data_IF_786760293394
#
_entry.id   IF_786760293394
#
_cell.length_a   1.000
_cell.length_b   1.000
_cell.length_c   1.000
_cell.angle_alpha   90.00
_cell.angle_beta   90.00
_cell.angle_gamma   90.00
#
_symmetry.space_group_name_H-M   'P 1'
#
loop_
_entity.id
_entity.type
_entity.pdbx_description
1 polymer ?
#
# COMPACT_ATOMS: atom_id res chain seq x y z
N UNK A 1 -13.74 8.62 -3.62
CA UNK A 1 -13.56 7.64 -3.30
C UNK A 1 -14.42 6.72 -3.01
N UNK A 2 -14.99 6.73 -1.87
CA UNK A 2 -16.32 5.43 -1.35
C UNK A 2 -17.73 5.73 -2.88
N UNK A 3 -17.80 6.76 -3.21
CA UNK A 3 -18.65 6.47 -4.35
C UNK A 3 -18.61 5.91 -5.32
N UNK A 4 -17.14 5.97 -5.82
CA UNK A 4 -16.48 5.27 -7.26
C UNK A 4 -16.02 4.10 -6.65
N UNK A 5 -15.60 3.38 -5.48
CA UNK A 5 -15.65 2.45 -4.89
C UNK A 5 -17.07 1.14 -5.00
N UNK A 6 -18.40 2.06 -4.44
CA UNK A 6 -19.83 1.57 -4.53
C UNK A 6 -20.43 1.57 -5.94
N UNK A 7 -19.96 3.09 -6.80
CA UNK A 7 -20.26 2.67 -8.05
C UNK A 7 -19.50 1.13 -9.07
N UNK A 8 -18.27 1.02 -8.62
CA UNK A 8 -17.63 0.03 -9.13
C UNK A 8 -18.05 -1.70 -8.78
N UNK A 9 -18.57 -1.76 -7.61
CA UNK A 9 -18.89 -2.73 -7.19
C UNK A 9 -20.14 -3.18 -6.87
N UNK A 10 -20.85 -2.17 -6.93
CA UNK A 10 -22.58 -2.60 -7.34
C UNK A 10 -22.75 -2.49 -8.88
N UNK A 11 -22.10 -1.84 -9.53
CA UNK A 11 -21.85 -1.69 -11.01
C UNK A 11 -21.83 -3.27 -11.63
N UNK A 12 -20.85 -3.53 -11.55
CA UNK A 12 -20.72 -5.22 -11.41
C UNK A 12 -21.38 -6.15 -11.02
N UNK A 13 -21.58 -6.30 -10.05
CA UNK A 13 -22.65 -6.81 -9.71
C UNK A 13 -24.38 -6.53 -10.57
N UNK A 14 -24.67 -5.49 -11.13
CA UNK A 14 -25.32 -5.36 -11.64
C UNK A 14 -25.40 -6.16 -13.10
N UNK A 15 -23.67 -6.28 -13.57
CA UNK A 15 -23.38 -5.95 -15.01
C UNK A 15 -23.28 -7.81 -15.47
N UNK A 16 -22.84 -8.54 -14.08
CA UNK A 16 -23.54 -9.91 -13.60
C UNK A 16 -24.60 -10.54 -13.81
N UNK A 17 -25.44 -9.67 -13.03
CA UNK A 17 -26.63 -10.13 -13.68
C UNK A 17 -27.52 -9.95 -14.52
N UNK A 18 -27.00 -8.72 -15.55
CA UNK A 18 -27.21 -8.56 -16.67
C UNK A 18 -26.70 -9.65 -18.00
N UNK A 19 -25.74 -10.63 -17.56
CA UNK A 19 -24.91 -11.26 -18.50
C UNK A 19 -25.59 -12.77 -18.33
N UNK A 20 -25.76 -12.82 -16.94
CA UNK A 20 -26.29 -14.24 -16.50
C UNK A 20 -27.96 -14.53 -16.46
N UNK A 21 -28.51 -13.63 -16.42
CA UNK A 21 -29.93 -13.14 -16.10
C UNK A 21 -29.64 -13.32 -14.43
N UNK A 22 -31.32 -12.54 -14.10
CA UNK A 22 -30.72 -11.92 -12.45
C UNK A 22 -31.12 -13.30 -12.05
N UNK A 23 -32.30 -14.33 -12.06
CA UNK A 23 -32.58 -15.51 -11.76
C UNK A 23 -30.82 -16.24 -11.43
N UNK A 24 -30.76 -16.17 -12.24
CA UNK A 24 -29.51 -17.13 -12.30
C UNK A 24 -28.39 -16.57 -11.28
N UNK A 25 -27.93 -15.09 -11.47
CA UNK A 25 -27.07 -14.56 -10.37
C UNK A 25 -27.29 -15.03 -8.90
N UNK A 26 -28.54 -14.52 -8.61
CA UNK A 26 -29.20 -15.11 -7.25
C UNK A 26 -29.21 -15.98 -6.81
N UNK A 27 -29.61 -17.24 -7.67
CA UNK A 27 -29.30 -18.82 -7.52
C UNK A 27 -27.73 -19.28 -7.15
N UNK A 28 -26.73 -18.52 -8.11
CA UNK A 28 -25.51 -19.15 -7.87
C UNK A 28 -24.45 -18.01 -8.18
N UNK A 29 -24.53 -17.10 -7.50
CA UNK A 29 -23.83 -15.66 -7.79
C UNK A 29 -22.04 -15.68 -7.48
N UNK A 30 -21.39 -15.14 -8.51
CA UNK A 30 -19.98 -15.63 -8.59
C UNK A 30 -19.66 -14.28 -7.72
N UNK A 31 -19.47 -12.88 -8.08
CA UNK A 31 -19.26 -12.10 -7.53
C UNK A 31 -19.16 -11.99 -6.47
N UNK A 32 -21.09 -12.29 -6.11
CA UNK A 32 -21.44 -11.60 -4.56
C UNK A 32 -21.01 -12.86 -3.88
N UNK A 33 -20.95 -13.92 -4.57
CA UNK A 33 -20.65 -15.48 -3.66
C UNK A 33 -19.64 -15.57 -2.60
N UNK A 34 -20.15 -16.38 -1.43
CA UNK A 34 -19.33 -15.82 0.05
C UNK A 34 -17.58 -16.41 -0.74
N UNK A 35 -17.63 -17.00 -1.49
CA UNK A 35 -15.87 -17.51 -1.67
C UNK A 35 -14.84 -16.46 -2.37
N UNK A 36 -15.91 -15.76 -3.25
CA UNK A 36 -15.52 -14.84 -4.25
C UNK A 36 -15.29 -13.34 -3.00
N UNK A 37 -16.06 -12.87 -1.94
CA UNK A 37 -16.27 -12.48 -1.02
C UNK A 37 -14.69 -12.64 -0.50
N UNK A 38 -14.79 -13.75 0.46
CA UNK A 38 -13.89 -14.23 1.11
C UNK A 38 -12.43 -13.72 0.63
N UNK A 39 -12.66 -14.29 -0.62
CA UNK A 39 -11.09 -14.38 -1.47
C UNK A 39 -10.49 -12.60 -1.29
N UNK A 40 -11.52 -11.85 -2.42
CA UNK A 40 -11.71 -10.21 -2.25
C UNK A 40 -11.18 -9.80 -0.88
N UNK A 41 -11.60 -9.96 0.37
CA UNK A 41 -11.63 -9.58 1.67
C UNK A 41 -9.84 -10.43 1.89
N UNK A 42 -9.39 -11.00 1.51
CA UNK A 42 -8.10 -11.64 1.97
C UNK A 42 -7.24 -10.94 1.38
N UNK A 43 -7.66 -10.67 0.16
CA UNK A 43 -6.26 -10.13 -0.74
C UNK A 43 -6.25 -8.79 -0.11
N UNK A 44 -7.38 -8.32 0.44
CA UNK A 44 -7.38 -6.27 0.77
C UNK A 44 -6.59 -6.72 2.05
N UNK A 45 -6.18 -7.58 2.84
CA UNK A 45 -5.58 -8.04 4.43
C UNK A 45 -4.40 -8.02 3.27
N UNK A 46 -3.96 -8.72 2.78
CA UNK A 46 -2.52 -8.91 2.19
C UNK A 46 -1.76 -7.70 1.74
N UNK A 47 -2.44 -7.31 0.84
CA UNK A 47 -1.77 -6.04 0.04
C UNK A 47 -1.90 -4.78 0.88
N UNK A 48 -2.98 -4.40 1.60
CA UNK A 48 -3.38 -3.28 2.44
C UNK A 48 -1.94 -2.87 3.49
N UNK A 49 -1.42 -4.08 3.69
CA UNK A 49 -0.21 -3.47 4.63
C UNK A 49 0.84 -3.04 3.96
N UNK A 50 1.05 -3.26 2.33
CA UNK A 50 1.63 -2.65 1.62
C UNK A 50 1.73 -1.35 1.17
N UNK A 51 0.44 -1.01 1.49
CA UNK A 51 -0.11 0.20 0.77
C UNK A 51 -0.30 1.14 1.96
N UNK A 52 -0.43 0.56 3.69
CA UNK A 52 0.24 1.59 4.62
C UNK A 52 1.09 2.07 4.47
N UNK A 53 2.08 0.79 4.45
CA UNK A 53 3.83 0.78 4.38
C UNK A 53 3.83 2.13 3.60
N UNK A 54 3.51 2.21 2.25
CA UNK A 54 4.00 3.19 1.47
C UNK A 54 3.89 4.25 1.62
N UNK A 55 2.14 4.47 2.14
CA UNK A 55 1.47 5.66 2.36
C UNK A 55 2.66 6.73 3.51
N UNK A 56 3.02 5.76 4.56
CA UNK A 56 3.74 6.69 5.36
C UNK A 56 5.46 7.62 4.69
N UNK A 57 6.04 6.85 3.67
CA UNK A 57 6.66 7.17 2.91
C UNK A 57 6.56 8.20 2.01
N UNK A 58 5.10 8.39 1.52
CA UNK A 58 4.29 9.03 0.64
C UNK A 58 4.00 10.23 1.54
N UNK A 59 3.72 10.16 2.27
CA UNK A 59 3.08 11.54 3.06
C UNK A 59 4.38 12.53 3.42
N UNK A 60 5.40 11.89 3.53
CA UNK A 60 6.73 12.66 3.87
C UNK A 60 7.45 13.10 2.45
N UNK A 61 6.79 13.06 1.59
CA UNK A 61 6.88 13.29 -0.22
C UNK A 61 8.03 12.47 -0.61
N UNK A 62 7.98 11.62 -0.28
CA UNK A 62 9.07 10.41 -0.17
C UNK A 62 7.91 9.29 -1.75
N UNK A 63 8.85 8.49 -2.00
CA UNK A 63 8.25 7.09 -2.65
C UNK A 63 9.48 5.61 -2.53
N UNK A 64 9.19 4.77 -2.06
CA UNK A 64 10.08 3.97 -1.97
C UNK A 64 9.26 2.29 -3.13
N UNK A 65 10.23 2.38 -4.10
CA UNK A 65 10.13 1.35 -5.07
C UNK A 65 10.88 -0.03 -4.73
N UNK A 66 11.82 -0.27 -3.67
CA UNK A 66 12.43 -1.36 -3.38
C UNK A 66 11.37 -2.28 -2.75
N UNK A 67 10.03 -1.61 -2.10
CA UNK A 67 8.94 -2.74 -1.55
C UNK A 67 8.70 -3.95 -1.96
N UNK A 68 8.78 -3.93 -3.20
CA UNK A 68 8.45 -5.42 -3.68
C UNK A 68 9.42 -5.71 -4.06
N UNK A 69 10.99 -5.54 -4.12
CA UNK A 69 11.79 -6.64 -4.24
C UNK A 69 12.65 -7.04 -2.87
N UNK A 70 11.92 -6.10 -1.95
CA UNK A 70 12.71 -6.59 -0.75
C UNK A 70 11.74 -7.37 -0.21
N UNK A 71 10.54 -7.75 -0.60
CA UNK A 71 9.33 -8.27 0.12
C UNK A 71 10.06 -9.82 -0.49
N UNK A 72 10.15 -9.90 -1.64
CA UNK A 72 10.93 -11.12 -2.76
C UNK A 72 12.45 -11.55 -1.85
N UNK A 73 13.65 -10.65 -1.29
CA UNK A 73 14.54 -10.71 -0.86
C UNK A 73 13.99 -11.67 0.87
N UNK A 74 13.02 -11.17 1.69
CA UNK A 74 12.71 -11.56 2.73
C UNK A 74 12.30 -12.79 2.55
N UNK A 75 11.37 -13.12 1.57
CA UNK A 75 10.88 -14.18 2.01
C UNK A 75 11.24 -15.29 1.42
N UNK A 76 12.50 -14.68 0.46
CA UNK A 76 13.41 -16.32 0.14
C UNK A 76 14.24 -16.53 1.77
N UNK A 77 14.70 -15.35 2.21
CA UNK A 77 15.62 -15.73 3.18
C UNK A 77 14.55 -16.05 4.50
N UNK A 78 13.28 -16.24 4.66
CA UNK A 78 12.68 -16.45 5.44
C UNK A 78 12.34 -18.15 5.49
N UNK A 79 12.22 -18.24 4.25
CA UNK A 79 12.49 -19.64 3.51
C UNK A 79 13.38 -20.86 3.85
N UNK A 80 14.51 -19.83 3.53
CA UNK A 80 15.71 -20.88 4.13
C UNK A 80 16.02 -21.19 5.85
N UNK A 81 15.30 -19.76 6.33
CA UNK A 81 15.70 -19.72 7.49
C UNK A 81 14.50 -20.92 8.26
N UNK A 82 13.17 -21.05 7.74
CA UNK A 82 12.43 -21.96 8.46
C UNK A 82 12.62 -23.46 7.60
N UNK A 83 13.91 -23.54 6.39
CA UNK A 83 13.81 -24.76 6.10
C UNK A 83 14.18 -26.17 7.25
N UNK A 84 14.39 -27.50 6.53
CA UNK A 84 14.90 -28.55 7.66
C UNK A 84 15.67 -27.89 8.60
N UNK A 85 15.77 -28.46 9.72
CA UNK A 85 16.92 -28.43 11.12
C UNK A 85 17.82 -27.20 10.85
N UNK A 86 16.72 -26.02 10.59
CA UNK A 86 17.12 -24.68 10.67
C UNK A 86 16.83 -23.80 11.96
N UNK A 87 15.93 -22.73 11.38
CA UNK A 87 15.58 -22.30 12.90
C UNK A 87 14.52 -22.28 13.56
N UNK A 88 14.08 -21.85 14.81
CA UNK A 88 12.41 -21.74 15.43
C UNK A 88 11.60 -20.70 14.63
N UNK A 89 10.74 -20.44 14.43
CA UNK A 89 9.88 -19.83 13.63
C UNK A 89 9.98 -18.26 14.28
N UNK A 90 9.92 -18.23 15.80
CA UNK A 90 10.07 -16.75 15.96
C UNK A 90 10.93 -16.33 15.99
N UNK A 91 12.53 -17.12 16.14
CA UNK A 91 13.59 -16.48 15.85
C UNK A 91 13.90 -16.01 14.00
N UNK A 92 12.83 -16.93 13.22
CA UNK A 92 13.19 -16.61 11.82
C UNK A 92 12.31 -15.42 11.81
N UNK A 93 11.40 -14.85 12.26
CA UNK A 93 10.08 -13.87 11.98
C UNK A 93 11.22 -12.57 12.67
N UNK A 94 11.84 -12.85 13.85
CA UNK A 94 12.85 -11.49 14.44
C UNK A 94 13.54 -11.22 13.23
N UNK A 95 14.58 -12.01 13.16
CA UNK A 95 15.57 -11.89 11.64
C UNK A 95 15.00 -11.19 10.74
N UNK A 96 14.10 -11.50 10.22
CA UNK A 96 13.21 -11.06 9.12
C UNK A 96 12.84 -9.37 9.24
N UNK A 97 12.42 -9.18 10.04
CA UNK A 97 11.55 -7.89 10.88
C UNK A 97 13.07 -7.09 11.47
N UNK A 98 13.81 -7.59 11.84
CA UNK A 98 15.31 -6.55 12.18
C UNK A 98 16.02 -6.49 10.82
N UNK A 99 15.74 -7.62 9.65
CA UNK A 99 16.58 -7.04 8.51
C UNK A 99 15.80 -6.23 7.44
N UNK A 100 14.40 -6.38 7.96
CA UNK A 100 13.28 -5.27 6.94
C UNK A 100 13.83 -4.03 7.69
N UNK A 101 13.84 -3.51 8.81
CA UNK A 101 14.27 -2.24 9.80
C UNK A 101 15.45 -1.87 9.24
N UNK A 102 16.46 -2.88 9.01
CA UNK A 102 17.94 -2.12 8.46
C UNK A 102 17.83 -1.91 7.21
N UNK A 103 17.38 -2.40 6.11
CA UNK A 103 16.98 -1.91 4.81
C UNK A 103 16.51 -0.56 5.42
N UNK A 104 15.35 -0.55 5.51
CA UNK A 104 14.72 0.53 5.95
C UNK A 104 15.47 1.90 6.74
N UNK A 105 16.41 1.41 7.49
CA UNK A 105 17.26 2.36 7.99
C UNK A 105 18.10 2.52 6.92
N UNK A 106 18.80 1.74 6.48
CA UNK A 106 19.68 2.12 4.99
C UNK A 106 19.24 3.41 4.30
N UNK A 107 17.83 3.28 3.69
CA UNK A 107 17.25 3.82 2.72
C UNK A 107 17.09 4.99 3.55
N UNK A 108 16.38 5.43 4.28
CA UNK A 108 15.87 5.95 5.76
C UNK A 108 17.43 7.41 5.41
N UNK A 109 18.70 6.54 5.90
CA UNK A 109 19.70 7.45 6.13
C UNK A 109 20.65 8.15 4.72
N UNK A 110 20.16 7.26 3.33
CA UNK A 110 20.67 7.98 2.74
C UNK A 110 19.90 9.50 1.92
N UNK A 111 18.10 8.81 2.22
CA UNK A 111 17.43 10.02 1.90
C UNK A 111 17.68 10.87 2.92
N UNK A 112 17.52 11.10 3.80
CA UNK A 112 17.85 12.27 4.74
C UNK A 112 19.16 12.58 4.94
N UNK A 113 19.99 11.93 5.21
CA UNK A 113 21.14 12.79 5.28
C UNK A 113 22.36 12.48 4.05
N UNK A 114 22.02 11.63 3.32
CA UNK A 114 23.26 11.75 2.04
C UNK A 114 22.29 12.73 1.18
N UNK A 115 21.03 13.14 1.24
CA UNK A 115 20.46 13.73 0.83
C UNK A 115 19.92 13.31 -0.76
N UNK A 116 20.38 12.10 -0.84
CA UNK A 116 19.94 11.70 -2.10
C UNK A 116 18.62 11.42 -2.64
N UNK A 117 18.10 11.74 -3.92
CA UNK A 117 16.65 11.86 -4.09
C UNK A 117 16.03 10.46 -3.90
N UNK A 118 14.98 9.87 -2.82
CA UNK A 118 13.92 9.08 -2.65
C UNK A 118 14.04 7.76 -3.93
N UNK A 119 13.51 8.36 -5.13
CA UNK A 119 13.05 7.71 -6.04
C UNK A 119 14.04 6.29 -6.58
N UNK A 120 15.56 7.70 -6.62
CA UNK A 120 17.04 6.79 -6.96
C UNK A 120 17.38 6.09 -6.24
N UNK A 121 17.51 5.98 -4.63
CA UNK A 121 17.65 5.30 -3.96
C UNK A 121 16.81 4.11 -3.52
N UNK A 122 15.74 3.93 -3.89
CA UNK A 122 14.81 2.98 -3.72
C UNK A 122 14.44 2.30 -5.44
N UNK A 123 14.89 2.64 -6.29
CA UNK A 123 14.95 2.33 -7.58
C UNK A 123 16.53 0.92 -7.58
N UNK A 124 17.42 1.54 -7.13
CA UNK A 124 18.71 1.10 -6.93
C UNK A 124 18.40 -0.38 -5.96
N UNK A 125 17.87 0.03 -4.62
CA UNK A 125 16.97 -1.14 -3.76
C UNK A 125 16.34 -1.89 -4.88
N UNK A 126 15.47 -1.66 -5.32
CA UNK A 126 14.80 -2.56 -6.22
C UNK A 126 15.77 -3.65 -7.49
N UNK A 127 16.56 -2.93 -8.20
CA UNK A 127 17.25 -3.55 -8.49
C UNK A 127 18.40 -4.98 -7.70
N UNK A 128 18.68 -4.14 -6.87
CA UNK A 128 19.76 -5.15 -5.82
C UNK A 128 19.10 -6.16 -4.71
N UNK A 129 18.00 -6.09 -4.76
CA UNK A 129 17.20 -6.94 -3.79
C UNK A 129 16.32 -7.59 -4.48
N UNK A 130 16.18 -7.42 -5.84
CA UNK A 130 15.70 -8.59 -7.01
C UNK A 130 16.99 -9.80 -7.13
N UNK A 131 17.86 -8.73 -7.55
CA UNK A 131 19.40 -9.68 -7.92
C UNK A 131 19.80 -10.79 -6.68
N UNK A 132 20.11 -9.85 -5.67
CA UNK A 132 19.83 -10.82 -4.56
C UNK A 132 19.01 -11.86 -4.07
N UNK A 133 17.76 -11.50 -4.20
CA UNK A 133 16.98 -12.76 -4.10
C UNK A 133 17.07 -14.07 -5.12
N UNK A 134 17.36 -13.51 -6.37
CA UNK A 134 17.73 -14.66 -7.15
C UNK A 134 19.11 -15.20 -7.28
N UNK A 135 19.95 -14.37 -6.67
CA UNK A 135 21.31 -15.14 -6.27
C UNK A 135 21.10 -15.87 -5.47
N UNK A 136 20.45 -15.68 -4.07
CA UNK A 136 20.44 -16.50 -2.72
C UNK A 136 19.66 -17.61 -3.07
N UNK A 137 18.58 -17.84 -3.82
CA UNK A 137 18.09 -18.76 -4.57
C UNK A 137 18.15 -19.61 -5.48
N UNK A 138 19.56 -19.33 -6.61
CA UNK A 138 19.65 -20.09 -7.73
C UNK A 138 18.80 -19.44 -8.79
N UNK A 139 18.15 -18.43 -8.87
CA UNK A 139 16.91 -18.28 -9.42
C UNK A 139 15.70 -19.29 -9.65
N UNK A 140 15.76 -20.12 -8.29
CA UNK A 140 14.80 -21.51 -7.89
C UNK A 140 13.85 -20.94 -7.24
N UNK A 141 12.31 -21.06 -7.71
CA UNK A 141 11.24 -21.06 -6.19
C UNK A 141 11.34 -21.98 -5.23
N UNK A 142 11.08 -21.38 -4.04
CA UNK A 142 11.53 -21.66 -3.02
C UNK A 142 10.25 -21.74 -1.98
N UNK A 143 9.97 -22.65 -1.60
CA UNK A 143 8.89 -23.33 -0.93
C UNK A 143 9.18 -23.80 0.50
N UNK A 144 7.74 -23.30 1.74
CA UNK A 144 8.05 -23.46 3.07
C UNK A 144 7.94 -24.70 3.16
N UNK A 145 7.54 -25.74 2.56
CA UNK A 145 7.22 -27.48 2.58
C UNK A 145 6.04 -27.25 3.74
N UNK A 146 5.81 -29.07 3.56
CA UNK A 146 5.04 -29.13 4.65
C UNK A 146 5.22 -29.54 6.29
N UNK A 147 6.14 -28.48 6.65
CA UNK A 147 7.10 -28.45 7.78
C UNK A 147 6.24 -28.46 8.64
N UNK A 148 5.93 -28.75 9.90
CA UNK A 148 5.36 -28.57 11.14
C UNK A 148 6.19 -27.93 12.44
N UNK A 149 5.28 -26.86 12.79
CA UNK A 149 5.90 -25.84 13.84
C UNK A 149 5.71 -24.68 13.98
N UNK A 150 4.87 -24.20 12.51
CA UNK A 150 4.69 -22.93 12.18
C UNK A 150 2.77 -22.76 12.14
N UNK A 151 2.27 -23.68 12.56
CA UNK A 151 0.92 -23.54 12.27
C UNK A 151 0.31 -21.98 12.73
N UNK A 152 0.61 -21.42 13.54
CA UNK A 152 0.43 -19.97 14.02
C UNK A 152 0.70 -19.46 12.63
N UNK A 153 1.57 -19.40 11.81
CA UNK A 153 2.03 -17.98 11.04
C UNK A 153 0.94 -18.41 9.49
N UNK A 154 0.75 -19.83 9.81
CA UNK A 154 -0.05 -20.18 8.10
C UNK A 154 -1.52 -19.79 8.51
N UNK A 155 -1.94 -20.11 10.03
CA UNK A 155 -3.28 -19.67 10.25
C UNK A 155 -3.34 -18.10 10.32
N UNK A 156 -2.56 -17.01 10.52
CA UNK A 156 -2.16 -15.89 10.33
C UNK A 156 -2.28 -15.87 8.58
N UNK A 157 -1.99 -16.37 8.06
CA UNK A 157 -1.51 -15.78 6.39
C UNK A 157 -3.31 -16.19 5.83
N UNK A 158 -3.69 -18.15 6.23
CA UNK A 158 -4.63 -18.47 5.51
C UNK A 158 -5.78 -18.70 6.43
N UNK A 159 -5.66 -18.52 7.77
CA UNK A 159 -7.43 -19.27 8.18
C UNK A 159 -7.97 -17.82 8.72
N UNK A 160 -8.75 -18.24 8.75
CA UNK A 160 -10.15 -16.83 9.27
C UNK A 160 -10.63 -17.28 11.09
N UNK A 161 -10.85 -15.72 11.20
CA UNK A 161 -10.89 -15.72 12.56
C UNK A 161 -12.82 -14.98 12.52
N UNK A 162 -13.80 -15.88 12.83
CA UNK A 162 -15.40 -15.16 13.27
C UNK A 162 -15.46 -15.03 11.59
N UNK A 163 -15.26 -16.22 10.84
CA UNK A 163 -15.79 -15.94 9.16
C UNK A 163 -14.83 -14.60 8.82
N UNK A 164 -13.67 -13.86 9.29
CA UNK A 164 -13.66 -13.33 7.94
C UNK A 164 -12.03 -13.85 7.89
N UNK A 165 -11.22 -13.65 7.21
CA UNK A 165 -10.13 -14.13 6.55
C UNK A 165 -8.89 -12.99 8.24
N UNK A 166 -8.06 -13.93 8.22
CA UNK A 166 -6.92 -13.67 8.87
C UNK A 166 -6.22 -12.49 8.83
N UNK A 167 -5.53 -12.40 7.73
CA UNK A 167 -4.61 -11.53 7.00
C UNK A 167 -5.35 -9.81 6.81
N UNK A 168 -6.98 -10.17 6.91
CA UNK A 168 -7.33 -8.76 6.66
C UNK A 168 -7.77 -8.57 8.26
N UNK A 169 -8.40 -8.99 9.28
CA UNK A 169 -8.22 -8.45 10.90
C UNK A 169 -6.79 -8.00 11.00
N UNK A 170 -5.89 -8.94 10.72
CA UNK A 170 -4.50 -7.61 10.87
C UNK A 170 -4.07 -6.48 10.09
N UNK A 171 -4.67 -6.40 9.09
CA UNK A 171 -4.83 -5.34 8.00
C UNK A 171 -5.23 -3.98 8.66
N UNK A 172 -6.54 -4.66 9.52
CA UNK A 172 -7.17 -3.53 10.40
C UNK A 172 -6.56 -3.43 11.59
N UNK A 173 -6.21 -3.90 12.07
CA UNK A 173 -5.30 -3.82 13.25
C UNK A 173 -4.21 -2.56 12.92
N UNK A 174 -3.77 -2.91 11.93
CA UNK A 174 -2.59 -2.22 11.36
C UNK A 174 -3.21 -1.08 10.87
N UNK A 175 -4.12 -0.92 9.94
CA UNK A 175 -5.06 0.46 9.96
C UNK A 175 -5.34 1.35 11.24
N UNK A 176 -5.40 0.40 12.48
CA UNK A 176 -5.97 1.27 13.77
C UNK A 176 -4.55 1.57 14.22
N UNK A 177 -3.68 1.20 14.74
CA UNK A 177 -2.65 1.60 14.73
C UNK A 177 -2.06 2.86 14.28
N UNK A 178 -1.59 2.61 13.09
CA UNK A 178 -1.37 3.52 12.34
C UNK A 178 -2.36 4.59 11.86
N UNK A 179 -3.34 4.27 12.30
CA UNK A 179 -4.47 5.67 12.29
C UNK A 179 -4.43 6.59 13.29
N UNK A 180 -3.96 5.70 14.66
CA UNK A 180 -3.07 6.40 16.22
C UNK A 180 -2.29 7.13 15.47
N UNK A 181 -0.76 6.59 14.99
CA UNK A 181 0.00 6.95 14.63
C UNK A 181 0.01 8.33 13.60
N UNK A 182 -0.64 8.05 12.61
CA UNK A 182 -0.57 9.47 11.80
C UNK A 182 -1.40 10.37 11.99
N UNK A 183 -2.81 10.03 12.74
CA UNK A 183 -4.23 11.60 12.67
C UNK A 183 -3.77 12.03 14.40
N UNK A 184 -3.37 11.08 15.77
CA UNK A 184 -3.08 11.64 16.75
C UNK A 184 -1.85 11.37 17.54
N UNK A 185 -1.26 11.48 16.65
CA UNK A 185 -0.19 11.30 17.26
C UNK A 185 1.31 13.00 16.91
N UNK A 186 1.97 13.18 17.68
CA UNK A 186 2.92 14.32 17.69
C UNK A 186 3.61 13.76 16.25
N UNK A 187 4.50 12.37 16.47
CA UNK A 187 5.01 11.91 14.63
C UNK A 187 4.18 12.14 13.75
N UNK A 188 2.49 11.68 13.77
CA UNK A 188 2.49 11.86 12.70
C UNK A 188 1.62 13.56 12.12
N UNK A 189 1.93 14.76 12.90
CA UNK A 189 1.92 16.18 12.50
C UNK A 189 3.29 16.17 12.33
N UNK A 190 4.58 15.70 12.37
CA UNK A 190 6.11 16.11 11.66
C UNK A 190 6.20 15.60 10.24
N UNK A 191 5.25 13.96 10.22
CA UNK A 191 5.22 13.87 8.72
C UNK A 191 5.00 14.66 7.85
N UNK A 192 3.47 14.58 8.26
CA UNK A 192 2.98 15.85 7.68
C UNK A 192 3.82 17.04 7.09
N UNK A 193 3.91 17.55 8.17
CA UNK A 193 4.61 19.07 8.04
C UNK A 193 5.97 18.39 7.02
N UNK A 194 6.49 17.84 7.74
CA UNK A 194 7.82 17.67 6.60
C UNK A 194 7.74 17.68 4.93
N UNK A 195 6.14 16.75 4.59
CA UNK A 195 5.89 16.29 3.45
C UNK A 195 5.43 17.51 2.71
N UNK A 196 4.96 18.57 3.50
CA UNK A 196 4.25 20.00 3.09
C UNK A 196 5.33 21.07 2.76
N UNK A 197 6.40 21.29 3.56
CA UNK A 197 7.49 21.44 3.44
C UNK A 197 8.71 21.57 4.65
N UNK A 198 9.87 20.42 4.04
CA UNK A 198 11.09 20.03 4.83
C UNK A 198 11.84 21.16 5.43
N UNK A 199 11.95 22.38 4.87
CA UNK A 199 12.68 23.42 5.15
C UNK A 199 11.78 24.30 6.57
N UNK A 200 10.67 24.63 6.08
CA UNK A 200 10.03 25.12 7.17
C UNK A 200 9.84 24.10 8.59
N UNK A 201 9.05 22.82 8.35
CA UNK A 201 9.22 21.85 9.20
C UNK A 201 10.58 22.31 9.95
N UNK A 202 11.66 22.44 9.63
CA UNK A 202 13.55 22.29 9.60
C UNK A 202 13.48 23.54 10.68
N UNK A 203 13.12 24.65 10.48
CA UNK A 203 12.99 25.75 10.84
C UNK A 203 12.49 25.99 12.03
N UNK A 204 11.09 25.41 12.36
CA UNK A 204 10.23 25.30 13.57
C UNK A 204 10.60 24.01 14.38
N UNK A 205 11.95 23.38 14.14
CA UNK A 205 12.65 22.79 15.16
C UNK A 205 12.20 21.34 15.36
N UNK A 206 12.00 21.14 14.13
CA UNK A 206 11.54 19.73 13.59
C UNK A 206 12.77 18.70 13.51
N UNK A 207 13.03 17.64 13.84
CA UNK A 207 14.19 17.09 13.41
C UNK A 207 13.93 15.85 12.18
N UNK A 208 13.86 16.68 11.04
CA UNK A 208 13.64 16.36 9.62
C UNK A 208 13.86 14.80 9.16
N UNK A 209 15.46 14.68 9.65
CA UNK A 209 16.18 13.68 9.25
C UNK A 209 16.06 12.34 10.11
N UNK A 210 15.55 12.41 10.76
CA UNK A 210 15.13 11.16 11.97
C UNK A 210 13.67 11.01 11.63
N UNK A 211 12.78 11.93 11.29
CA UNK A 211 11.17 11.90 10.93
C UNK A 211 11.32 11.09 9.72
N UNK A 212 11.65 11.80 8.42
CA UNK A 212 12.35 11.07 7.56
C UNK A 212 12.67 9.54 7.63
N UNK A 213 13.92 9.56 8.21
CA UNK A 213 14.69 8.00 8.40
C UNK A 213 13.73 7.21 9.01
N UNK A 214 13.04 7.13 9.98
CA UNK A 214 11.89 6.54 10.71
C UNK A 214 11.05 6.29 9.94
N UNK A 215 10.00 7.06 8.82
CA UNK A 215 9.39 6.61 7.84
C UNK A 215 9.68 5.87 7.20
N UNK A 216 11.09 5.61 6.62
CA UNK A 216 11.37 4.54 5.66
C UNK A 216 11.97 3.15 6.60
N UNK A 217 11.90 2.89 8.02
CA UNK A 217 11.68 2.02 8.89
C UNK A 217 10.84 1.21 8.99
N UNK A 218 9.62 2.38 9.56
CA UNK A 218 8.05 1.54 9.20
C UNK A 218 7.90 1.09 7.96
N UNK A 219 8.27 1.77 6.98
CA UNK A 219 7.36 1.33 5.84
C UNK A 219 8.19 -0.24 5.21
N UNK A 220 9.54 -0.54 5.47
CA UNK A 220 10.26 -1.26 4.93
C UNK A 220 9.64 -2.52 6.33
N UNK A 221 9.36 -2.38 7.72
CA UNK A 221 9.40 -3.20 8.50
C UNK A 221 7.76 -3.83 8.19
N UNK A 222 6.76 -2.87 7.86
CA UNK A 222 5.36 -3.26 7.47
C UNK A 222 5.53 -3.89 6.34
N UNK A 223 6.52 -3.73 5.27
CA UNK A 223 6.85 -4.90 4.03
C UNK A 223 7.60 -5.89 4.90
N UNK A 224 8.03 -6.26 5.58
CA UNK A 224 8.40 -7.53 6.22
C UNK A 224 7.27 -8.36 7.01
N UNK A 225 6.59 -7.74 7.15
CA UNK A 225 5.12 -8.38 7.90
C UNK A 225 4.25 -8.85 6.70
N UNK A 226 4.44 -7.97 5.72
CA UNK A 226 3.67 -8.58 4.35
C UNK A 226 4.69 -9.56 3.64
N UNK A 227 5.75 -9.39 3.51
CA UNK A 227 6.95 -10.58 2.89
C UNK A 227 6.30 -12.36 3.79
N UNK A 228 6.09 -11.96 5.08
CA UNK A 228 6.13 -13.55 5.81
C UNK A 228 4.66 -13.61 5.54
N UNK A 229 3.34 -13.19 5.76
CA UNK A 229 2.13 -13.51 5.39
C UNK A 229 2.00 -13.88 4.03
N UNK A 230 2.46 -13.04 3.11
CA UNK A 230 1.95 -13.52 1.94
C UNK A 230 2.86 -15.17 1.57
N UNK A 231 4.16 -15.28 1.84
CA UNK A 231 5.14 -15.92 2.13
C UNK A 231 4.32 -16.99 2.37
N UNK A 232 3.64 -17.27 3.26
CA UNK A 232 2.86 -18.27 3.54
C UNK A 232 1.72 -18.56 3.57
N UNK A 233 0.93 -17.64 2.50
CA UNK A 233 -0.19 -18.04 2.16
C UNK A 233 0.02 -18.40 0.47
N UNK A 234 0.76 -17.95 -0.50
CA UNK A 234 1.19 -18.78 -0.96
C UNK A 234 1.88 -20.44 -1.01
N UNK A 235 2.59 -20.33 -0.03
CA UNK A 235 3.18 -21.10 0.42
C UNK A 235 4.68 -21.26 -0.30
N UNK A 236 5.46 -20.31 -1.12
CA UNK A 236 6.42 -20.60 -1.78
C UNK A 236 6.85 -18.97 -2.33
N UNK A 237 7.97 -18.90 -2.50
CA UNK A 237 8.19 -17.42 -3.15
C UNK A 237 8.75 -17.51 -4.36
N UNK A 238 8.65 -17.35 -5.62
CA UNK A 238 9.56 -17.52 -6.45
C UNK A 238 10.24 -15.83 -6.57
N UNK A 239 11.58 -15.97 -6.53
CA UNK A 239 12.58 -14.73 -6.42
C UNK A 239 12.26 -13.54 -7.26
N UNK A 240 12.38 -14.22 -8.98
CA UNK A 240 11.89 -13.27 -9.99
C UNK A 240 10.43 -12.72 -10.19
N UNK A 241 9.44 -13.29 -9.77
CA UNK A 241 8.20 -12.69 -10.12
C UNK A 241 7.42 -12.20 -8.46
N UNK A 242 8.11 -13.03 -7.20
CA UNK A 242 6.90 -12.24 -6.08
C UNK A 242 7.18 -10.88 -5.90
N UNK A 243 6.20 -10.32 -5.78
CA UNK A 243 6.20 -8.82 -5.21
C UNK A 243 6.47 -8.26 -6.10
N UNK A 244 6.61 -8.44 -8.14
CA UNK A 244 6.60 -7.52 -8.93
C UNK A 244 5.54 -6.31 -9.51
N UNK A 245 5.76 -5.42 -8.89
CA UNK A 245 5.01 -4.54 -9.53
C UNK A 245 3.86 -3.95 -8.25
N UNK A 246 4.32 -4.43 -7.09
CA UNK A 246 3.06 -4.50 -5.74
C UNK A 246 3.88 -2.94 -5.66
N UNK A 247 4.86 -2.84 -5.34
CA UNK A 247 5.17 -0.87 -5.80
C UNK A 247 4.50 -0.28 -6.01
N UNK A 248 4.13 -0.44 -7.41
CA UNK A 248 3.14 0.25 -8.33
C UNK A 248 1.70 0.11 -7.59
N UNK A 249 1.18 -1.18 -7.50
CA UNK A 249 -0.11 -1.26 -7.00
C UNK A 249 -0.07 -0.55 -5.60
N UNK A 250 0.70 -0.22 -4.60
CA UNK A 250 0.73 0.47 -3.48
C UNK A 250 1.03 1.89 -3.39
N UNK A 251 1.71 2.46 -4.57
CA UNK A 251 1.57 3.67 -4.57
C UNK A 251 0.18 4.12 -5.53
N UNK A 252 -0.62 3.72 -6.53
CA UNK A 252 -1.23 3.58 -6.82
C UNK A 252 -2.60 3.57 -6.10
N UNK A 253 -2.99 2.35 -4.79
CA UNK A 253 -3.47 2.50 -4.00
C UNK A 253 -3.78 3.60 -3.05
N UNK A 254 -2.34 4.22 -2.72
CA UNK A 254 -2.60 5.47 -1.71
C UNK A 254 -3.10 6.82 -2.72
N UNK A 255 -2.40 6.84 -3.79
CA UNK A 255 -2.68 8.12 -4.73
C UNK A 255 -4.57 8.19 -4.91
N UNK A 256 -5.06 6.81 -5.09
CA UNK A 256 -6.38 6.77 -5.00
C UNK A 256 -7.12 7.11 -3.76
N UNK A 257 -6.78 6.40 -2.81
CA UNK A 257 -6.96 7.03 -1.64
C UNK A 257 -6.87 8.49 -1.30
N UNK A 258 -5.99 9.74 -2.08
CA UNK A 258 -5.83 10.81 -1.76
C UNK A 258 -4.66 11.15 -1.24
N UNK A 259 -3.69 10.37 -1.19
CA UNK A 259 -2.41 10.73 -0.84
C UNK A 259 -1.71 11.20 -2.15
N UNK A 260 -1.19 12.63 -1.95
CA UNK A 260 -0.18 13.37 -2.41
C UNK A 260 1.02 12.87 -2.73
N UNK A 261 1.47 12.96 -3.62
CA UNK A 261 2.58 12.37 -4.22
C UNK A 261 3.63 13.32 -4.03
N UNK A 262 3.08 14.81 -3.50
CA UNK A 262 4.03 15.74 -3.03
C UNK A 262 4.16 15.89 -2.00
N UNK A 263 3.62 15.05 -1.17
CA UNK A 263 3.74 15.03 0.36
C UNK A 263 2.36 15.38 1.15
N UNK A 264 2.67 15.80 2.41
CA UNK A 264 1.96 16.62 3.22
C UNK A 264 0.15 16.44 3.29
N UNK A 265 -0.13 15.21 2.59
CA UNK A 265 -2.00 14.71 2.48
C UNK A 265 -1.66 13.01 2.27
N UNK A 266 -2.75 13.02 3.10
CA UNK A 266 -3.18 11.56 3.02
C UNK A 266 -3.78 10.78 4.42
N UNK A 267 -4.83 9.99 4.24
CA UNK A 267 -4.88 9.19 5.39
C UNK A 267 -5.47 7.84 5.27
N UNK A 268 -5.68 7.19 6.49
CA UNK A 268 -5.40 5.43 6.88
C UNK A 268 -6.65 5.06 6.08
N UNK A 269 -7.75 5.73 5.88
CA UNK A 269 -9.09 5.79 5.45
C UNK A 269 -9.10 5.62 4.04
N UNK A 270 -7.82 7.05 3.50
CA UNK A 270 -8.24 6.96 1.99
C UNK A 270 -7.44 5.83 1.91
N UNK A 271 -6.34 5.22 2.35
CA UNK A 271 -4.98 4.48 1.94
C UNK A 271 -6.01 2.56 1.91
N UNK A 272 -6.63 2.96 2.67
CA UNK A 272 -7.81 1.61 2.53
C UNK A 272 -8.46 1.69 1.46
N UNK A 273 -9.39 2.16 1.45
CA UNK A 273 -10.59 2.33 0.54
C UNK A 273 -9.68 2.11 -0.67
N UNK A 274 -8.49 2.86 -1.29
CA UNK A 274 -7.93 3.30 -2.43
C UNK A 274 -7.70 0.91 -2.56
N UNK A 275 -6.63 0.84 -1.66
CA UNK A 275 -6.60 -0.61 -1.82
C UNK A 275 -7.46 -1.71 -1.82
N UNK A 276 -8.48 -1.41 -1.32
CA UNK A 276 -10.21 -2.15 -1.54
C UNK A 276 -9.95 -2.25 -3.54
N UNK A 277 -10.32 -0.36 -3.94
CA UNK A 277 -10.50 0.23 -5.11
C UNK A 277 -9.54 -0.99 -6.05
N UNK A 278 -8.20 -1.27 -5.57
CA UNK A 278 -7.13 -1.84 -6.21
C UNK A 278 -7.75 -3.59 -6.59
N UNK A 279 -7.58 -3.84 -5.39
CA UNK A 279 -8.03 -5.23 -4.96
C UNK A 279 -9.18 -5.73 -5.83
N UNK A 280 -10.39 -4.64 -5.98
CA UNK A 280 -12.03 -5.06 -6.29
C UNK A 280 -11.56 -4.98 -8.10
N UNK A 281 -10.55 -4.11 -8.30
CA UNK A 281 -10.59 -4.36 -9.99
C UNK A 281 -9.98 -5.66 -10.28
N UNK A 282 -8.69 -5.91 -10.19
CA UNK A 282 -7.98 -7.30 -10.19
C UNK A 282 -9.10 -8.48 -9.93
N UNK A 283 -10.20 -8.20 -9.04
CA UNK A 283 -10.80 -9.38 -8.42
C UNK A 283 -11.72 -9.35 -9.86
N UNK A 284 -12.17 -8.44 -10.39
CA UNK A 284 -12.73 -8.53 -11.44
C UNK A 284 -13.05 -8.85 -12.73
N UNK A 285 -11.32 -8.29 -13.05
CA UNK A 285 -10.70 -8.77 -14.17
C UNK A 285 -10.36 -10.44 -13.85
N UNK A 286 -10.02 -10.95 -12.61
CA UNK A 286 -9.89 -11.93 -12.65
C UNK A 286 -11.29 -12.65 -13.24
N UNK A 287 -12.48 -12.49 -12.42
CA UNK A 287 -13.81 -13.07 -12.90
C UNK A 287 -14.24 -13.06 -14.31
N UNK A 288 -13.81 -11.59 -15.10
CA UNK A 288 -13.90 -11.85 -16.24
C UNK A 288 -13.30 -12.82 -17.27
N UNK A 289 -11.68 -13.75 -16.65
CA UNK A 289 -11.53 -14.21 -17.68
C UNK A 289 -10.35 -13.64 -18.03
N UNK A 290 -9.89 -12.59 -18.22
CA UNK A 290 -9.29 -11.98 -18.86
C UNK A 290 -7.83 -11.80 -18.47
N UNK A 291 -7.06 -12.60 -19.51
CA UNK A 291 -5.41 -12.93 -20.08
C UNK A 291 -4.63 -11.99 -18.71
N UNK A 292 -3.99 -12.83 -18.01
CA UNK A 292 -2.87 -11.88 -16.85
C UNK A 292 -2.14 -10.92 -17.18
N UNK A 293 -1.71 -11.23 -18.50
CA UNK A 293 -0.48 -10.04 -19.28
C UNK A 293 -1.29 -8.58 -19.49
N UNK A 294 -3.00 -8.74 -19.82
CA UNK A 294 -3.67 -7.60 -19.70
C UNK A 294 -4.15 -6.99 -18.94
N UNK A 295 -4.04 -7.63 -17.96
CA UNK A 295 -4.32 -6.90 -16.51
C UNK A 295 -3.34 -6.21 -15.75
N UNK A 296 -2.28 -5.84 -16.16
CA UNK A 296 -1.49 -4.34 -15.91
C UNK A 296 -1.57 -3.31 -17.39
N UNK A 297 -2.62 -3.38 -18.59
CA UNK A 297 -3.22 -2.45 -19.46
C UNK A 297 -4.51 -2.00 -18.74
N UNK A 298 -5.14 -2.57 -18.33
CA UNK A 298 -6.45 -2.54 -17.63
C UNK A 298 -5.93 -1.76 -16.28
N UNK A 299 -5.48 -2.02 -15.39
CA UNK A 299 -5.04 -1.38 -14.36
C UNK A 299 -4.51 0.16 -14.34
N UNK A 300 -3.11 0.14 -15.28
CA UNK A 300 -2.89 1.04 -15.86
C UNK A 300 -3.76 1.92 -16.39
N UNK A 301 -4.54 1.53 -17.32
CA UNK A 301 -5.65 2.50 -17.56
C UNK A 301 -6.50 3.29 -16.88
N UNK A 302 -7.42 2.18 -15.96
CA UNK A 302 -8.45 2.60 -14.66
C UNK A 302 -7.72 3.77 -13.50
N UNK A 303 -6.43 3.22 -13.29
CA UNK A 303 -5.87 3.87 -12.55
C UNK A 303 -5.31 5.86 -13.15
N UNK A 304 -5.27 5.81 -14.58
CA UNK A 304 -4.50 6.81 -15.33
C UNK A 304 -5.93 7.56 -15.11
N UNK A 305 -7.30 7.18 -15.58
CA UNK A 305 -8.70 7.68 -15.41
C UNK A 305 -8.88 8.54 -14.29
N UNK A 306 -8.39 7.23 -12.86
CA UNK A 306 -9.11 7.60 -11.73
C UNK A 306 -8.44 9.06 -11.09
N UNK A 307 -7.09 8.89 -11.58
CA UNK A 307 -6.43 10.20 -11.05
C UNK A 307 -6.51 11.67 -11.79
N UNK A 308 -6.72 11.00 -13.41
CA UNK A 308 -6.98 12.50 -13.49
C UNK A 308 -8.26 12.88 -13.69
N UNK A 309 -9.33 12.17 -13.43
CA UNK A 309 -10.87 12.43 -12.79
C UNK A 309 -10.82 13.24 -11.66
N UNK A 310 -9.60 13.24 -10.63
CA UNK A 310 -9.45 13.77 -9.80
C UNK A 310 -8.97 14.80 -9.26
N UNK A 311 -7.73 15.08 -10.02
CA UNK A 311 -6.96 16.00 -11.11
C UNK A 311 -8.10 17.24 -10.77
N UNK A 312 -9.33 17.03 -12.22
CA UNK A 312 -9.88 17.64 -12.44
C UNK A 312 -10.78 18.10 -11.57
N UNK A 313 -11.45 17.18 -10.99
CA UNK A 313 -12.37 17.64 -10.32
C UNK A 313 -12.11 18.78 -8.73
N UNK A 314 -10.92 17.96 -8.58
CA UNK A 314 -9.94 18.73 -7.50
C UNK A 314 -9.75 20.18 -7.99
N UNK A 315 -9.46 20.85 -9.05
CA UNK A 315 -9.08 22.05 -9.30
C UNK A 315 -10.16 22.48 -9.44
N UNK A 316 -11.51 22.08 -9.77
CA UNK A 316 -12.96 22.60 -9.73
C UNK A 316 -13.44 23.17 -9.19
N UNK A 317 -13.12 22.26 -7.89
CA UNK A 317 -13.61 22.39 -6.72
C UNK A 317 -12.61 23.77 -5.37
N UNK A 318 -10.96 23.83 -5.90
CA UNK A 318 -10.62 25.24 -5.64
C UNK A 318 -10.78 26.59 -6.19
N UNK A 319 -11.18 26.01 -7.42
CA UNK A 319 -12.01 27.22 -8.48
C UNK A 319 -12.90 28.08 -8.11
N UNK A 320 -13.83 27.01 -7.62
CA UNK A 320 -15.23 27.47 -6.78
C UNK A 320 -15.36 28.15 -5.27
N UNK A 321 -14.32 27.41 -4.73
CA UNK A 321 -13.90 28.17 -3.38
C UNK A 321 -13.18 29.64 -3.23
N UNK A 322 -12.44 29.47 -4.60
CA UNK A 322 -11.69 30.91 -4.75
C UNK A 322 -12.78 31.86 -5.08
N UNK A 323 -13.74 31.77 -6.04
CA UNK A 323 -14.99 32.25 -6.28
C UNK A 323 -15.87 32.62 -5.07
N UNK A 324 -16.22 31.90 -4.17
CA UNK A 324 -16.63 32.49 -3.11
C UNK A 324 -16.07 33.08 -2.33
N UNK A 325 -14.44 33.36 -1.72
CA UNK A 325 -13.98 34.25 -0.72
C UNK A 325 -13.91 35.29 -1.42
N UNK A 326 -13.89 35.28 -3.04
CA UNK A 326 -13.81 36.79 -3.77
C UNK A 326 -15.01 38.15 -3.42
N UNK A 327 -15.99 36.78 -3.59
CA UNK A 327 -17.79 37.03 -3.81
C UNK A 327 -17.33 37.85 -2.15
N UNK A 328 -17.26 36.90 -1.26
CA UNK A 328 -17.60 37.62 0.48
C UNK A 328 -16.36 38.42 0.45
N UNK A 329 -15.73 38.78 0.04
CA UNK A 329 -14.47 40.26 0.50
C UNK A 329 -15.56 41.27 0.74
N UNK A 330 -15.36 42.51 2.16
CA UNK A 330 -15.82 43.58 1.68
C UNK A 330 -15.44 44.71 0.88
N UNK A 331 -16.01 45.46 0.16
CA UNK A 331 -15.75 46.36 -1.02
C UNK A 331 -14.71 47.09 0.04
N UNK A 332 -13.47 47.54 -0.70
CA UNK A 332 -12.29 48.09 -0.38
C UNK A 332 -13.34 49.63 -0.10
N UNK A 333 -13.08 50.37 0.96
CA UNK A 333 -13.75 51.41 0.68
C UNK A 333 -13.03 52.74 -0.24
N UNK A 334 -13.85 53.43 -0.87
CA UNK A 334 -13.77 54.35 -2.01
C UNK A 334 -12.16 55.01 -1.12
N UNK A 335 -11.26 55.41 -1.62
CA UNK A 335 -10.08 56.13 -1.79
C UNK A 335 -10.93 57.67 -1.35
N UNK A 336 -10.63 58.42 -0.31
CA UNK A 336 -10.60 59.69 0.41
C UNK A 336 -10.55 60.59 -0.71
N UNK A 337 -11.54 61.32 -1.54
CA UNK A 337 -11.19 62.29 -2.13
C UNK A 337 -10.43 63.71 -1.34
N UNK A 338 -9.17 63.52 -1.51
CA UNK A 338 -8.64 64.72 -0.71
C UNK A 338 -9.21 66.24 -1.65
N UNK A 339 -9.11 67.20 -0.68
CA UNK A 339 -9.82 68.26 -1.56
C UNK A 339 -8.70 69.00 -0.84
#
# INVERSE_FOLDING_TARGET
MVAIFLALFLGYALLEGSQRGLAATFANPVFLGQANLLNLTRSIGLFGIFSVAMGTVIITGGIDLSVGSMFALLGVILAYLLGPDKFPWPLAVAIIILLAMLIGLFHGLLVSRARLQPFVVTLCGLLAYRGLARFISSDQTIGFGSNTGFELLRTLATGSIFNLPAPFILFLIVCAVMGIVLHSSVYGRYLYAIGRNEEAALYSGINTKLVVTSAYVLCASLTGVSAILIGFYTNSISPASHGSFFELYAVAACVLGGCSLRGGEGSILGIFIGTAMIQLLRNIVNLQGIDSSLEFVVMGGVIMIAVSLDQVLGARRRAREARVDVKGAPAEPAPATRN
#
